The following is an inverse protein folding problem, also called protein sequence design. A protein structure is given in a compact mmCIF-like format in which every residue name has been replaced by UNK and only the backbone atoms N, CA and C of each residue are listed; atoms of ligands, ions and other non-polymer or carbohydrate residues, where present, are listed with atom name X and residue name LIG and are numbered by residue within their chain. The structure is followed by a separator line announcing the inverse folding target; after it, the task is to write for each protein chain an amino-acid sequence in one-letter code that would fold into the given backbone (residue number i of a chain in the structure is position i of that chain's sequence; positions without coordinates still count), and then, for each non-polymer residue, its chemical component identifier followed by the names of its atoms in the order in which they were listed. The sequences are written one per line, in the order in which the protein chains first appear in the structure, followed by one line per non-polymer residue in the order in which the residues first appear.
data_IF_305037597743
#
_entry.id   IF_305037597743
#
_cell.length_a   1.000
_cell.length_b   1.000
_cell.length_c   1.000
_cell.angle_alpha   90.00
_cell.angle_beta   90.00
_cell.angle_gamma   90.00
#
_symmetry.space_group_name_H-M   'P 1'
#
loop_
_entity.id
_entity.type
_entity.pdbx_description
1 polymer ?
#
# COMPACT_ATOMS: atom_id res chain seq x y z
N UNK A 1 -23.49 1.99 2.69
CA UNK A 1 -22.94 2.37 3.79
C UNK A 1 -21.33 3.41 2.86
N UNK A 2 -21.30 4.66 1.80
CA UNK A 2 -20.27 4.89 1.92
C UNK A 2 -18.82 4.51 2.59
N UNK A 3 -17.62 4.19 2.48
CA UNK A 3 -16.94 3.99 3.22
C UNK A 3 -16.18 4.79 2.88
N UNK A 4 -15.71 5.59 4.02
CA UNK A 4 -14.79 7.02 4.21
C UNK A 4 -13.04 6.41 3.66
N UNK A 5 -12.91 6.60 2.57
CA UNK A 5 -11.55 6.41 2.24
C UNK A 5 -10.31 7.26 2.95
N UNK A 6 -9.69 6.25 3.66
CA UNK A 6 -8.20 6.72 4.23
C UNK A 6 -7.52 7.83 3.53
N UNK A 7 -7.04 8.98 4.27
CA UNK A 7 -6.55 10.12 4.11
C UNK A 7 -4.75 9.20 4.23
N UNK A 8 -3.93 9.38 3.07
CA UNK A 8 -2.34 8.48 3.24
C UNK A 8 -2.13 10.52 3.18
N UNK A 9 -0.83 10.69 3.95
CA UNK A 9 -0.38 11.85 4.29
C UNK A 9 1.19 12.24 3.99
N UNK A 10 1.50 13.15 3.77
CA UNK A 10 2.87 12.86 2.95
C UNK A 10 3.82 13.11 4.74
N UNK A 11 5.18 12.09 4.09
CA UNK A 11 5.64 11.90 5.47
C UNK A 11 6.67 13.63 5.97
N UNK A 12 6.66 13.71 7.04
CA UNK A 12 7.18 14.94 7.91
C UNK A 12 8.95 14.89 8.03
N UNK A 13 9.51 13.63 7.42
CA UNK A 13 11.06 13.65 7.43
C UNK A 13 11.39 14.06 5.47
N UNK A 14 12.58 14.86 5.43
CA UNK A 14 12.92 15.06 4.29
C UNK A 14 13.51 13.53 3.69
N UNK A 15 13.51 13.46 2.27
CA UNK A 15 13.90 12.75 1.35
C UNK A 15 14.90 11.86 1.70
N UNK A 16 15.87 12.26 2.11
CA UNK A 16 17.40 12.10 2.85
C UNK A 16 17.94 10.79 4.09
N UNK A 17 16.07 11.63 5.08
CA UNK A 17 16.51 10.94 6.22
C UNK A 17 16.75 9.39 6.47
N UNK A 18 17.03 8.59 7.16
CA UNK A 18 17.26 7.30 7.40
C UNK A 18 15.47 6.77 7.29
N UNK A 19 14.97 7.19 8.35
CA UNK A 19 13.51 6.82 8.96
C UNK A 19 12.59 7.20 8.11
N UNK A 20 12.60 7.67 6.41
CA UNK A 20 11.46 8.31 5.89
C UNK A 20 11.04 7.24 5.00
N UNK A 21 11.17 5.95 4.68
CA UNK A 21 11.27 4.59 4.36
C UNK A 21 10.14 4.49 4.90
N UNK A 22 10.16 4.53 6.76
CA UNK A 22 9.65 3.99 7.79
C UNK A 22 8.23 4.77 7.35
N UNK A 23 8.08 5.96 7.46
CA UNK A 23 7.65 6.83 7.69
C UNK A 23 6.46 6.33 6.62
N UNK A 24 6.77 6.15 5.31
CA UNK A 24 6.19 6.08 4.21
C UNK A 24 5.17 4.72 3.80
N UNK A 25 5.86 3.80 4.96
CA UNK A 25 4.87 2.62 5.04
C UNK A 25 3.57 3.04 6.14
N UNK A 26 4.16 3.59 7.23
CA UNK A 26 3.42 3.98 8.45
C UNK A 26 1.98 4.90 7.67
N UNK A 27 2.21 5.60 6.65
CA UNK A 27 1.29 6.51 6.08
C UNK A 27 0.60 5.69 4.93
N UNK A 28 0.97 4.89 4.88
CA UNK A 28 0.08 3.79 3.36
C UNK A 28 -0.49 2.78 4.17
N UNK A 29 -0.31 2.21 5.52
CA UNK A 29 -0.62 1.21 6.41
C UNK A 29 -2.16 0.86 6.09
N UNK A 30 -2.69 2.33 7.10
CA UNK A 30 -4.42 1.78 7.00
C UNK A 30 -5.10 1.32 5.76
N UNK A 31 -4.34 2.28 4.24
CA UNK A 31 -5.07 2.34 3.29
C UNK A 31 -5.03 1.24 2.34
N UNK A 32 -3.59 0.23 2.95
CA UNK A 32 -3.14 -1.05 2.62
C UNK A 32 -4.23 -1.88 3.28
N UNK A 33 -4.13 -1.96 4.45
CA UNK A 33 -5.20 -2.77 5.19
C UNK A 33 -6.55 -2.46 4.60
N UNK A 34 -7.47 -1.65 4.43
CA UNK A 34 -8.61 -1.44 4.06
C UNK A 34 -8.71 -2.09 2.91
N UNK A 35 -7.84 -2.10 1.49
CA UNK A 35 -7.73 -2.85 0.09
C UNK A 35 -7.66 -4.38 0.54
N UNK A 36 -6.67 -4.87 1.47
CA UNK A 36 -6.71 -6.29 1.84
C UNK A 36 -8.21 -6.85 2.44
N UNK A 37 -8.79 -6.04 3.34
CA UNK A 37 -9.96 -6.60 3.84
C UNK A 37 -10.98 -6.28 2.80
N UNK A 38 -11.26 -5.90 1.80
CA UNK A 38 -11.83 -5.63 0.60
C UNK A 38 -11.93 -6.84 -0.29
N UNK A 39 -10.50 -7.22 -0.41
CA UNK A 39 -10.00 -8.47 -1.29
C UNK A 39 -10.76 -9.67 -0.59
N UNK A 40 -10.54 -9.94 0.61
CA UNK A 40 -10.97 -10.85 1.65
C UNK A 40 -12.33 -10.83 1.59
N UNK A 41 -12.98 -10.00 2.31
CA UNK A 41 -14.73 -9.86 1.70
C UNK A 41 -15.11 -10.15 0.74
N UNK A 42 -14.08 -10.27 -0.65
CA UNK A 42 -14.56 -10.84 -2.26
C UNK A 42 -14.47 -11.96 -2.12
N UNK A 43 -13.77 -12.80 -0.92
CA UNK A 43 -13.60 -14.34 -0.92
C UNK A 43 -12.40 -14.31 -1.65
N UNK A 44 -11.65 -13.25 -1.39
CA UNK A 44 -9.60 -14.03 -2.10
C UNK A 44 -9.30 -14.45 -0.69
N UNK A 45 -8.21 -15.11 -1.10
CA UNK A 45 -7.01 -15.77 0.36
C UNK A 45 -6.07 -14.60 0.62
N UNK A 46 -5.76 -14.94 1.97
CA UNK A 46 -4.57 -14.40 1.67
C UNK A 46 -3.45 -13.79 1.20
N UNK A 47 -3.21 -15.29 0.59
CA UNK A 47 -1.86 -15.71 -0.30
C UNK A 47 -2.26 -14.64 -1.53
N UNK A 48 -3.46 -14.89 -2.12
CA UNK A 48 -3.83 -14.45 -3.40
C UNK A 48 -3.57 -12.68 -3.67
N UNK A 49 -3.98 -12.44 -1.91
CA UNK A 49 -4.21 -10.58 -1.54
C UNK A 49 -2.64 -10.58 -1.79
N UNK A 50 -1.72 -11.07 -1.32
CA UNK A 50 -0.49 -10.86 -0.99
C UNK A 50 0.74 -10.90 -2.19
N UNK A 51 0.31 -11.78 -2.82
CA UNK A 51 0.61 -12.25 -4.32
C UNK A 51 0.47 -10.90 -5.32
N UNK A 52 -1.12 -11.20 -5.19
CA UNK A 52 -1.62 -10.06 -6.45
C UNK A 52 -0.91 -8.44 -6.44
N UNK A 53 -0.80 -8.05 -4.51
CA UNK A 53 -0.44 -6.83 -4.27
C UNK A 53 1.80 -6.96 -4.67
N UNK A 54 2.09 -7.48 -4.06
CA UNK A 54 3.47 -7.94 -4.40
C UNK A 54 4.19 -7.89 -6.17
N UNK A 55 3.10 -8.54 -7.02
CA UNK A 55 3.05 -8.41 -8.51
C UNK A 55 2.62 -6.75 -9.29
N UNK A 56 2.29 -6.09 -8.43
CA UNK A 56 1.35 -4.90 -9.11
C UNK A 56 2.35 -4.14 -8.50
N UNK A 57 2.85 -4.15 -7.26
CA UNK A 57 4.09 -2.88 -6.86
C UNK A 57 5.18 -3.24 -7.96
N UNK A 58 5.29 -4.67 -7.95
CA UNK A 58 6.51 -5.04 -8.72
C UNK A 58 6.99 -4.73 -10.36
N UNK A 59 5.50 -4.76 -10.69
CA UNK A 59 5.08 -4.27 -12.29
C UNK A 59 5.30 -2.65 -12.29
N UNK A 60 4.90 -1.96 -11.33
CA UNK A 60 4.83 -0.37 -11.31
C UNK A 60 6.52 -0.11 -11.34
N UNK A 61 6.99 -0.80 -10.40
CA UNK A 61 8.68 -0.50 -10.34
C UNK A 61 9.25 -0.42 -11.46
N UNK A 62 9.27 -1.89 -12.55
CA UNK A 62 9.59 -2.19 -13.80
C UNK A 62 9.11 -1.19 -14.85
N UNK A 63 8.16 -0.65 -14.91
CA UNK A 63 7.39 0.22 -15.79
C UNK A 63 8.51 1.58 -15.40
N UNK A 64 9.10 1.69 -14.51
CA UNK A 64 9.85 2.73 -14.30
C UNK A 64 10.93 2.91 -14.45
N UNK A 65 11.26 1.84 -15.02
CA UNK A 65 12.97 1.84 -15.20
C UNK A 65 12.80 2.12 -16.71
N UNK A 66 13.48 2.93 -17.44
CA UNK A 66 14.16 3.59 -19.00
C UNK A 66 14.33 2.43 -20.14
#
# INVERSE_FOLDING_TARGET
MKRSSVAIVEPSWPADHPDRGLQCQLALEPAFQQLVERAAESGWTEDEIANALLELAGARLKRRQP
#
